data_IF_118303461500
#
_entry.id   IF_118303461500
#
_cell.length_a   1.000
_cell.length_b   1.000
_cell.length_c   1.000
_cell.angle_alpha   90.00
_cell.angle_beta   90.00
_cell.angle_gamma   90.00
#
_symmetry.space_group_name_H-M   'P 1'
#
loop_
_entity.id
_entity.type
_entity.pdbx_description
1 polymer ?
#
# COMPACT_ATOMS: atom_id res chain seq x y z
N UNK A 1 -12.64 -23.36 -8.83
CA UNK A 1 -12.43 -22.52 -9.91
C UNK A 1 -12.08 -21.11 -8.82
N UNK A 2 -10.63 -21.58 -8.16
CA UNK A 2 -10.14 -20.66 -6.88
C UNK A 2 -9.71 -19.57 -7.77
N UNK A 3 -10.49 -18.55 -8.37
CA UNK A 3 -10.50 -17.06 -8.62
C UNK A 3 -9.86 -16.32 -7.21
N UNK A 4 -8.50 -16.07 -7.63
CA UNK A 4 -7.42 -14.96 -6.38
C UNK A 4 -8.64 -13.57 -6.65
N UNK A 5 -8.79 -12.79 -5.66
CA UNK A 5 -9.33 -11.80 -5.35
C UNK A 5 -8.52 -10.82 -6.36
N UNK A 6 -9.03 -9.78 -6.90
CA UNK A 6 -8.46 -9.05 -7.71
C UNK A 6 -8.03 -7.89 -7.09
N UNK A 7 -7.12 -7.42 -7.89
CA UNK A 7 -6.07 -6.17 -7.28
C UNK A 7 -6.99 -5.28 -6.58
N UNK A 8 -6.71 -4.89 -5.28
CA UNK A 8 -7.08 -3.86 -4.45
C UNK A 8 -6.47 -2.68 -4.09
N UNK A 9 -6.37 -1.69 -4.91
CA UNK A 9 -5.78 -0.03 -4.54
C UNK A 9 -6.27 0.11 -3.19
N UNK A 10 -7.59 0.01 -2.67
CA UNK A 10 -7.95 0.25 -1.15
C UNK A 10 -7.41 -0.38 0.10
N UNK A 11 -7.14 -1.89 -0.39
CA UNK A 11 -6.73 -2.53 0.96
C UNK A 11 -4.92 -2.61 0.50
N UNK A 12 -4.30 -2.25 -0.88
CA UNK A 12 -2.74 -1.91 -0.95
C UNK A 12 -2.74 -0.52 -0.31
N UNK A 13 -3.44 0.37 0.33
CA UNK A 13 -2.89 1.84 0.74
C UNK A 13 -3.34 1.39 2.33
N UNK A 14 -4.49 0.98 2.47
CA UNK A 14 -4.54 0.28 3.79
C UNK A 14 -3.24 -0.27 4.38
N UNK A 15 -2.74 -1.13 3.71
CA UNK A 15 -1.32 -2.50 4.53
C UNK A 15 -0.43 -1.10 4.34
N UNK A 16 0.10 0.25 3.41
CA UNK A 16 1.06 1.30 3.34
C UNK A 16 0.73 1.91 4.82
N UNK A 17 -0.62 1.96 5.02
CA UNK A 17 -0.79 2.97 6.22
C UNK A 17 -0.44 1.98 7.54
N UNK A 18 -1.00 0.58 7.44
CA UNK A 18 -0.61 -0.42 8.47
C UNK A 18 1.23 -0.59 8.86
N UNK A 19 2.10 -0.12 7.89
CA UNK A 19 3.22 -0.34 7.62
C UNK A 19 3.60 0.77 8.17
N UNK A 20 3.44 2.06 7.70
CA UNK A 20 3.67 3.27 8.44
C UNK A 20 3.11 3.17 10.07
N UNK A 21 1.84 2.97 10.40
CA UNK A 21 1.77 2.99 11.88
C UNK A 21 2.95 1.65 12.71
N UNK A 22 2.78 0.73 11.68
CA UNK A 22 4.56 0.13 12.48
C UNK A 22 5.20 0.60 12.93
N UNK A 23 6.02 1.80 11.80
CA UNK A 23 7.31 2.67 12.02
C UNK A 23 7.12 3.88 13.12
N UNK A 24 5.58 4.10 13.69
CA UNK A 24 5.29 4.56 14.34
C UNK A 24 4.74 6.22 14.21
N UNK A 25 4.67 6.46 13.19
CA UNK A 25 3.95 7.29 12.12
C UNK A 25 2.79 7.44 12.12
N UNK A 26 1.94 8.65 12.12
CA UNK A 26 0.62 9.07 12.42
C UNK A 26 0.33 9.23 10.96
N UNK A 27 0.89 9.80 10.13
CA UNK A 27 0.18 10.28 8.65
C UNK A 27 1.29 9.54 7.21
N UNK A 28 0.43 9.29 6.19
CA UNK A 28 1.47 8.87 5.21
C UNK A 28 1.11 9.60 4.08
N UNK A 29 2.32 10.41 3.57
CA UNK A 29 2.33 10.97 2.12
C UNK A 29 2.47 9.84 1.13
N UNK A 30 1.14 9.94 0.31
CA UNK A 30 0.90 9.02 -0.85
C UNK A 30 1.56 9.55 -1.95
N UNK A 31 2.54 8.45 -2.80
CA UNK A 31 3.23 8.78 -4.02
C UNK A 31 2.50 8.76 -5.21
N UNK A 32 2.03 7.39 -5.18
CA UNK A 32 1.17 6.72 -6.24
C UNK A 32 0.69 5.10 -5.84
N UNK A 33 -0.19 4.95 -6.28
CA UNK A 33 -0.74 4.05 -6.35
C UNK A 33 -0.96 3.09 -7.41
N UNK A 34 -0.78 1.90 -8.24
CA UNK A 34 -0.33 1.46 -9.06
C UNK A 34 -0.72 -0.43 -9.12
N UNK A 35 -1.53 -0.77 -10.47
CA UNK A 35 -1.92 -1.92 -10.55
C UNK A 35 -0.38 -2.63 -11.50
N UNK A 36 0.83 -3.63 -10.76
CA UNK A 36 1.61 -3.78 -11.42
C UNK A 36 1.26 -5.24 -11.90
N UNK A 37 1.98 -5.63 -13.42
CA UNK A 37 1.90 -7.11 -14.05
C UNK A 37 3.51 -7.65 -14.43
N UNK A 38 3.79 -8.99 -13.74
CA UNK A 38 5.05 -9.34 -13.56
C UNK A 38 5.86 -8.97 -12.86
N UNK A 39 5.17 -9.21 -11.53
CA UNK A 39 5.82 -9.34 -10.01
C UNK A 39 6.00 -10.92 -9.61
N UNK A 40 7.01 -11.30 -9.59
CA UNK A 40 7.54 -12.56 -9.43
C UNK A 40 6.57 -13.38 -8.54
N UNK A 41 5.70 -14.40 -9.07
CA UNK A 41 5.08 -14.90 -7.74
C UNK A 41 3.24 -14.22 -7.84
N UNK A 42 3.31 -13.28 -8.76
CA UNK A 42 2.12 -12.40 -8.62
C UNK A 42 1.62 -12.21 -10.24
N UNK A 43 0.77 -12.27 -10.74
CA UNK A 43 0.06 -12.40 -11.91
C UNK A 43 -0.05 -10.62 -12.26
N UNK A 44 -0.89 -10.02 -11.00
CA UNK A 44 -1.44 -9.14 -11.02
C UNK A 44 -0.90 -8.48 -9.57
N UNK A 45 -1.05 -7.47 -9.06
CA UNK A 45 -0.61 -6.93 -7.68
C UNK A 45 -0.89 -5.45 -7.61
N UNK A 46 -1.38 -4.91 -6.77
CA UNK A 46 -1.75 -3.41 -6.12
C UNK A 46 -0.40 -2.95 -5.50
N UNK A 47 0.23 -2.02 -5.80
CA UNK A 47 0.70 -1.90 -4.59
C UNK A 47 0.77 -0.04 -4.47
N UNK A 48 1.42 0.49 -3.27
CA UNK A 48 0.99 2.03 -3.33
C UNK A 48 2.50 2.45 -2.51
N UNK A 49 2.82 2.85 -2.93
CA UNK A 49 4.40 3.84 -2.88
C UNK A 49 3.98 5.19 -1.62
N UNK A 50 4.58 5.30 -0.42
CA UNK A 50 4.70 6.76 -0.15
C UNK A 50 5.39 6.35 1.46
N UNK A 51 5.41 7.90 1.65
CA UNK A 51 6.40 8.38 2.51
C UNK A 51 5.48 8.60 4.27
N UNK A 52 6.23 7.12 5.37
CA UNK A 52 5.75 7.60 6.69
C UNK A 52 5.99 8.67 7.10
N UNK A 53 5.54 9.77 7.73
CA UNK A 53 5.90 10.66 8.54
C UNK A 53 5.20 11.38 10.02
N UNK A 54 5.58 11.44 10.83
CA UNK A 54 5.71 11.57 11.93
C UNK A 54 5.14 13.51 12.37
N UNK A 55 4.24 13.83 12.09
CA UNK A 55 3.44 15.00 11.94
C UNK A 55 3.50 15.75 13.77
N UNK A 56 4.82 16.07 14.33
CA UNK A 56 4.79 16.56 15.53
C UNK A 56 4.10 18.36 15.61
N UNK A 57 2.63 18.24 16.29
CA UNK A 57 2.06 19.50 16.16
C UNK A 57 0.69 19.56 14.92
N UNK A 58 -0.42 19.60 15.40
CA UNK A 58 -1.59 21.11 15.40
C UNK A 58 -1.24 21.70 15.77
#
# INVERSE_FOLDING_TARGET
SNQDSPPNIPTARKRLQVNAARMKANAVLLHRCEVTSGTPGCYRQAVCLGSALNVSAQ
#
